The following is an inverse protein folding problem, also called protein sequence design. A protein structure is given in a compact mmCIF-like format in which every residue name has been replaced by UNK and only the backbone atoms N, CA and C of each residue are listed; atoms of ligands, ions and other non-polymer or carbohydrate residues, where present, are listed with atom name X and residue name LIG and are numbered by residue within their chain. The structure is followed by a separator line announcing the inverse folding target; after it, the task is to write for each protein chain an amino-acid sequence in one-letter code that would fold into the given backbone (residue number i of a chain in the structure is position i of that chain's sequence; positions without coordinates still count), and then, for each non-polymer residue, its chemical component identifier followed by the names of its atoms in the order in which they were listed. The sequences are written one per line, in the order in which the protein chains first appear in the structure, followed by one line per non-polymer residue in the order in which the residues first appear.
data_IF_608973776688
#
_entry.id   IF_608973776688
#
_cell.length_a   1.000
_cell.length_b   1.000
_cell.length_c   1.000
_cell.angle_alpha   90.00
_cell.angle_beta   90.00
_cell.angle_gamma   90.00
#
_symmetry.space_group_name_H-M   'P 1'
#
loop_
_entity.id
_entity.type
_entity.pdbx_description
1 polymer ?
#
# COMPACT_ATOMS: atom_id res chain seq x y z
N UNK A 1 30.34 19.16 -32.12
CA UNK A 1 29.92 17.96 -30.90
C UNK A 1 28.47 18.25 -30.28
N UNK A 2 27.60 17.28 -30.37
CA UNK A 2 26.27 17.49 -29.76
C UNK A 2 26.51 16.61 -28.64
N UNK A 3 26.85 17.04 -27.38
CA UNK A 3 26.59 15.97 -26.36
C UNK A 3 25.00 15.68 -26.05
N UNK A 4 25.13 14.16 -26.39
CA UNK A 4 24.03 13.50 -25.88
C UNK A 4 23.43 12.99 -24.68
N UNK A 5 22.77 14.07 -24.11
CA UNK A 5 22.26 13.68 -22.95
C UNK A 5 21.82 12.41 -22.48
N UNK A 6 22.75 11.64 -21.21
CA UNK A 6 22.31 10.50 -21.00
C UNK A 6 21.01 9.72 -20.69
N UNK A 7 20.42 9.21 -21.44
CA UNK A 7 19.68 8.37 -21.63
C UNK A 7 19.71 7.81 -20.26
N UNK A 8 19.24 7.79 -19.29
CA UNK A 8 18.75 7.47 -17.95
C UNK A 8 18.04 5.81 -18.50
N UNK A 9 18.58 4.96 -19.22
CA UNK A 9 17.99 3.46 -19.22
C UNK A 9 17.62 2.72 -18.07
N UNK A 10 16.80 2.98 -17.32
CA UNK A 10 16.35 1.96 -16.64
C UNK A 10 16.28 0.92 -17.46
N UNK A 11 16.55 -0.22 -16.76
CA UNK A 11 17.21 -1.41 -17.59
C UNK A 11 15.58 -2.16 -17.89
N UNK A 12 15.21 -2.63 -19.43
CA UNK A 12 13.85 -2.83 -19.58
C UNK A 12 13.26 -3.56 -19.08
N UNK A 13 13.66 -4.42 -18.01
CA UNK A 13 13.63 -5.35 -16.78
C UNK A 13 13.16 -4.43 -15.90
N UNK A 14 13.65 -3.00 -15.18
CA UNK A 14 13.01 -2.30 -14.46
C UNK A 14 11.54 -1.26 -14.84
N UNK A 15 11.56 -1.13 -15.88
CA UNK A 15 10.26 -1.01 -16.58
C UNK A 15 8.56 -1.71 -16.20
N UNK A 16 9.59 -3.24 -16.99
CA UNK A 16 8.67 -4.39 -16.95
C UNK A 16 8.19 -4.35 -15.52
N UNK A 17 8.88 -4.45 -14.43
CA UNK A 17 8.85 -4.74 -13.10
C UNK A 17 7.72 -3.48 -12.43
N UNK A 18 7.93 -2.14 -12.63
CA UNK A 18 7.23 -0.87 -12.68
C UNK A 18 6.11 -1.26 -12.95
N UNK A 19 6.10 -2.10 -14.56
CA UNK A 19 4.19 -2.02 -14.91
C UNK A 19 3.85 -3.17 -13.89
N UNK A 20 4.27 -4.48 -13.73
CA UNK A 20 3.56 -5.03 -12.83
C UNK A 20 3.43 -4.84 -11.43
N UNK A 21 4.17 -3.74 -10.78
CA UNK A 21 3.98 -3.37 -9.85
C UNK A 21 2.48 -2.42 -9.68
N UNK A 22 2.41 -1.73 -10.98
CA UNK A 22 1.32 -0.59 -10.93
C UNK A 22 -0.08 -1.78 -11.38
N UNK A 23 0.50 -2.84 -11.66
CA UNK A 23 -1.26 -4.00 -12.36
C UNK A 23 -1.63 -4.44 -10.84
N UNK A 24 -0.70 -4.75 -10.21
CA UNK A 24 -1.16 -5.34 -8.54
C UNK A 24 -1.41 -4.22 -7.72
N UNK A 25 -1.39 -3.01 -7.74
CA UNK A 25 -2.22 -1.93 -7.34
C UNK A 25 -3.07 -1.99 -7.69
N UNK A 26 -3.51 -1.57 -8.58
CA UNK A 26 -4.51 -0.96 -9.28
C UNK A 26 -5.78 -2.14 -9.45
N UNK A 27 -5.37 -3.12 -9.43
CA UNK A 27 -6.40 -4.51 -9.17
C UNK A 27 -6.50 -4.93 -7.85
N UNK A 28 -6.73 -6.02 -7.63
CA UNK A 28 -6.84 -6.60 -5.79
C UNK A 28 -6.83 -5.40 -5.18
N UNK A 29 -5.50 -5.12 -4.34
CA UNK A 29 -5.03 -4.07 -3.62
C UNK A 29 -5.98 -2.87 -3.39
N UNK A 30 -6.47 -2.34 -4.59
CA UNK A 30 -7.07 -1.07 -4.38
C UNK A 30 -8.61 -1.14 -4.38
N UNK A 31 -8.86 -2.01 -4.70
CA UNK A 31 -10.34 -2.56 -3.99
C UNK A 31 -10.42 -2.68 -2.81
N UNK A 32 -9.26 -4.16 -2.07
CA UNK A 32 -9.58 -4.22 -0.58
C UNK A 32 -9.81 -2.55 0.06
N UNK A 33 -8.72 -1.68 -0.37
CA UNK A 33 -8.75 -0.67 0.68
C UNK A 33 -9.91 0.49 0.20
N UNK A 34 -10.51 0.04 -0.48
CA UNK A 34 -11.93 0.45 -0.89
C UNK A 34 -12.91 -0.07 -0.35
N UNK A 35 -12.92 -0.94 -0.06
CA UNK A 35 -13.97 -1.81 0.57
C UNK A 35 -14.27 -2.22 1.78
N UNK A 36 -12.77 -2.52 2.69
CA UNK A 36 -12.36 -2.89 3.67
C UNK A 36 -12.06 -1.88 4.71
N UNK A 37 -11.63 -1.00 4.42
CA UNK A 37 -10.39 -0.25 5.39
C UNK A 37 -11.59 1.22 5.64
N UNK A 38 -11.12 1.50 6.58
CA UNK A 38 -11.94 3.02 7.22
C UNK A 38 -10.65 3.78 6.56
N UNK A 39 -11.09 4.98 6.90
CA UNK A 39 -10.40 6.03 6.59
C UNK A 39 -9.11 6.37 8.14
N UNK A 40 -8.93 5.93 9.09
CA UNK A 40 -8.61 5.60 10.03
C UNK A 40 -7.43 4.94 9.42
N UNK A 41 -7.21 3.57 9.25
CA UNK A 41 -6.56 2.78 8.95
C UNK A 41 -5.81 2.55 7.81
N UNK A 42 -6.04 3.29 6.61
CA UNK A 42 -5.14 4.09 5.25
C UNK A 42 -4.94 5.15 5.85
N UNK A 43 -5.08 6.21 6.73
CA UNK A 43 -3.79 7.08 7.19
C UNK A 43 -2.70 6.14 8.05
N UNK A 44 -2.93 5.11 9.05
CA UNK A 44 -2.09 4.32 9.42
C UNK A 44 -1.13 3.86 8.30
N UNK A 45 -2.19 3.42 7.82
CA UNK A 45 -0.82 2.20 6.78
C UNK A 45 0.00 3.26 5.84
N UNK A 46 -0.94 4.50 5.29
CA UNK A 46 0.13 5.40 4.69
C UNK A 46 1.25 6.24 5.38
N UNK A 47 1.16 6.16 6.76
CA UNK A 47 2.07 6.66 7.70
C UNK A 47 3.11 5.59 8.14
N UNK A 48 3.02 4.31 8.04
CA UNK A 48 3.92 3.16 8.43
C UNK A 48 4.78 3.10 7.09
N UNK A 49 3.77 3.36 5.89
CA UNK A 49 4.76 2.94 4.47
C UNK A 49 5.88 4.26 4.19
N UNK A 50 5.14 5.38 5.13
CA UNK A 50 6.55 7.03 4.83
C UNK A 50 7.56 6.61 5.79
N UNK A 51 7.26 6.00 6.76
CA UNK A 51 8.47 6.18 7.96
C UNK A 51 9.55 5.11 7.95
N UNK A 52 8.73 3.66 7.50
CA UNK A 52 9.14 2.30 7.84
C UNK A 52 9.52 2.02 6.38
N UNK A 53 10.30 2.46 5.34
CA UNK A 53 10.16 1.92 3.93
C UNK A 53 11.33 0.97 3.80
N UNK A 54 12.14 1.36 4.40
CA UNK A 54 13.61 -0.17 4.02
C UNK A 54 13.28 -0.92 5.08
N UNK A 55 12.62 -1.09 5.91
CA UNK A 55 12.20 -1.96 7.03
C UNK A 55 11.26 -3.09 6.14
N UNK A 56 10.09 -2.22 5.99
CA UNK A 56 9.11 -3.03 5.02
C UNK A 56 9.69 -3.72 3.21
N UNK A 57 10.73 -3.42 2.56
CA UNK A 57 11.29 -3.99 2.11
C UNK A 57 11.77 -4.86 2.17
N UNK A 58 13.06 -4.71 3.41
CA UNK A 58 13.66 -5.92 4.15
C UNK A 58 12.50 -7.34 4.97
N UNK A 59 11.79 -7.07 5.37
CA UNK A 59 10.87 -7.48 5.86
C UNK A 59 10.02 -8.79 4.42
N UNK A 60 9.86 -8.28 3.75
CA UNK A 60 8.77 -8.50 2.53
C UNK A 60 9.83 -9.61 1.80
N UNK A 61 11.19 -9.06 1.70
CA UNK A 61 11.97 -10.27 0.52
C UNK A 61 12.26 -11.75 1.79
N UNK A 62 12.17 -11.38 3.18
CA UNK A 62 12.78 -12.89 4.37
C UNK A 62 11.79 -13.81 3.96
N UNK A 63 10.39 -13.90 3.14
CA UNK A 63 9.31 -15.31 3.42
C UNK A 63 8.21 -14.93 3.66
N UNK A 64 6.61 -14.78 2.79
CA UNK A 64 5.63 -14.18 3.47
C UNK A 64 5.16 -14.61 4.77
N UNK A 65 5.57 -15.73 5.31
CA UNK A 65 5.13 -16.37 6.36
C UNK A 65 5.76 -15.12 7.86
N UNK A 66 7.01 -15.00 7.26
CA UNK A 66 7.68 -13.93 8.61
C UNK A 66 7.40 -12.61 8.80
N UNK A 67 6.54 -12.39 7.10
CA UNK A 67 6.07 -11.25 7.20
C UNK A 67 4.78 -10.43 8.71
N UNK A 68 3.96 -11.89 8.44
CA UNK A 68 2.96 -11.65 9.75
C UNK A 68 3.38 -12.09 11.24
N UNK A 69 4.65 -12.53 11.05
CA UNK A 69 5.10 -13.05 12.66
C UNK A 69 6.22 -12.45 12.91
N UNK A 70 6.65 -12.43 14.44
CA UNK A 70 7.82 -11.52 15.38
C UNK A 70 9.11 -12.31 14.46
N UNK A 71 9.96 -11.32 14.76
CA UNK A 71 11.50 -11.90 14.24
C UNK A 71 12.18 -12.55 14.98
N UNK A 72 13.31 -12.76 15.32
CA UNK A 72 14.00 -12.94 15.76
C UNK A 72 14.96 -12.69 17.21
N UNK A 73 14.50 -11.11 17.03
CA UNK A 73 14.25 -10.25 18.40
C UNK A 73 12.93 -9.79 19.18
N UNK A 74 11.89 -10.55 18.56
CA UNK A 74 10.56 -10.67 18.87
C UNK A 74 9.69 -9.17 18.40
N UNK A 75 10.20 -8.55 17.84
CA UNK A 75 9.34 -7.17 16.75
C UNK A 75 9.01 -7.51 15.48
N UNK A 76 7.43 -7.72 15.61
CA UNK A 76 6.55 -7.18 14.48
C UNK A 76 6.98 -6.45 13.07
N UNK A 77 6.60 -6.28 11.88
CA UNK A 77 6.86 -5.57 10.92
C UNK A 77 6.19 -3.81 11.52
N UNK A 78 6.60 -2.89 11.63
CA UNK A 78 5.86 -1.96 11.74
C UNK A 78 3.90 -1.49 11.74
N UNK A 79 3.71 -1.92 10.38
CA UNK A 79 2.56 -2.20 10.60
C UNK A 79 1.61 -2.77 11.48
N UNK A 80 1.92 -3.81 12.30
CA UNK A 80 1.63 -4.63 13.61
C UNK A 80 0.77 -3.72 14.45
N UNK A 81 1.54 -2.58 14.42
CA UNK A 81 1.23 -1.98 15.63
C UNK A 81 -0.68 -1.16 15.59
N UNK A 82 -0.61 -1.42 14.27
CA UNK A 82 -1.91 -0.83 13.76
C UNK A 82 -3.27 -1.70 14.24
N UNK A 83 -3.03 -3.09 14.66
CA UNK A 83 -4.14 -3.98 14.66
C UNK A 83 -4.46 -4.19 13.47
N UNK A 84 -3.79 -4.38 12.20
CA UNK A 84 -4.35 -4.78 10.97
C UNK A 84 -5.05 -6.36 11.10
N UNK A 85 -3.96 -6.93 11.37
CA UNK A 85 -4.06 -8.60 11.77
C UNK A 85 -5.26 -9.36 12.30
N UNK A 86 -5.74 -8.48 13.33
CA UNK A 86 -6.79 -9.06 14.02
C UNK A 86 -8.11 -8.59 13.53
N UNK A 87 -7.95 -8.24 12.16
CA UNK A 87 -9.37 -8.34 11.19
C UNK A 87 -8.95 -9.18 9.87
N UNK A 88 -9.82 -10.44 9.78
CA UNK A 88 -9.87 -11.33 8.60
C UNK A 88 -10.33 -10.30 7.14
N UNK A 89 -11.11 -9.44 7.36
CA UNK A 89 -11.01 -8.87 6.04
C UNK A 89 -10.30 -7.83 5.33
N UNK A 90 -9.19 -7.30 6.72
CA UNK A 90 -8.02 -6.53 5.51
C UNK A 90 -6.79 -7.73 5.57
N UNK A 91 -6.89 -8.87 6.30
CA UNK A 91 -5.59 -9.81 5.84
C UNK A 91 -5.43 -9.93 4.45
N UNK A 92 -6.20 -9.79 3.20
CA UNK A 92 -6.06 -10.22 1.67
C UNK A 92 -5.81 -8.94 1.36
N UNK A 93 -6.09 -7.91 1.77
CA UNK A 93 -5.21 -6.06 1.34
C UNK A 93 -3.66 -6.24 2.10
N UNK A 94 -3.48 -6.61 3.11
CA UNK A 94 -1.90 -7.20 3.91
C UNK A 94 -1.39 -7.85 2.97
N UNK A 95 -1.71 -8.91 2.88
CA UNK A 95 -1.46 -9.93 1.41
C UNK A 95 -0.67 -9.22 0.23
N UNK A 96 -1.91 -9.12 -0.49
CA UNK A 96 -1.70 -8.18 -1.59
C UNK A 96 -0.08 -7.06 -1.21
N UNK A 97 -0.06 -5.98 -0.21
CA UNK A 97 0.71 -5.02 -0.04
C UNK A 97 2.03 -6.46 0.51
N UNK A 98 2.19 -7.00 0.91
CA UNK A 98 3.42 -7.81 1.09
C UNK A 98 3.94 -8.17 -0.51
N UNK A 99 2.87 -9.05 -1.11
CA UNK A 99 3.49 -9.21 -2.27
C UNK A 99 3.95 -8.37 -3.58
N UNK A 100 3.52 -7.01 -3.36
CA UNK A 100 3.77 -5.43 -4.04
C UNK A 100 5.16 -5.48 -3.34
N UNK A 101 5.49 -5.14 -2.07
CA UNK A 101 6.48 -5.13 -1.58
C UNK A 101 7.94 -5.87 -1.93
N UNK A 102 7.45 -7.61 -1.67
CA UNK A 102 8.23 -8.62 -2.18
C UNK A 102 8.51 -8.15 -3.46
N UNK A 103 7.71 -7.82 -4.87
CA UNK A 103 8.23 -7.65 -5.89
C UNK A 103 9.35 -6.44 -6.10
N UNK A 104 9.21 -5.39 -5.70
CA UNK A 104 9.61 -4.43 -5.76
C UNK A 104 11.15 -4.43 -5.05
N UNK A 105 11.57 -4.96 -3.70
CA UNK A 105 12.43 -5.63 -3.23
C UNK A 105 13.08 -6.77 -3.47
N UNK A 106 13.05 -7.47 -4.62
CA UNK A 106 13.63 -8.82 -5.28
C UNK A 106 14.66 -7.91 -6.40
N UNK A 107 14.74 -6.83 -6.80
CA UNK A 107 15.29 -5.73 -7.13
C UNK A 107 16.37 -4.96 -6.57
N UNK A 108 17.58 -4.79 -7.49
CA UNK A 108 18.55 -3.84 -6.73
C UNK A 108 18.29 -2.10 -7.11
N UNK A 109 17.41 -2.43 -7.99
CA UNK A 109 16.74 -1.11 -8.60
C UNK A 109 16.10 0.15 -8.20
N UNK A 110 17.26 0.84 -7.24
CA UNK A 110 16.53 2.13 -6.35
C UNK A 110 15.42 2.77 -7.36
N UNK A 111 15.18 2.87 -8.31
CA UNK A 111 14.10 3.44 -9.29
C UNK A 111 13.15 2.57 -9.01
N UNK A 112 12.59 1.42 -8.98
CA UNK A 112 11.71 0.20 -8.83
C UNK A 112 11.01 0.55 -7.47
N UNK A 113 11.84 0.48 -6.63
CA UNK A 113 11.36 0.74 -5.17
C UNK A 113 11.23 1.73 -4.62
N UNK A 114 11.79 3.16 -5.17
CA UNK A 114 11.06 4.39 -5.28
C UNK A 114 10.00 4.69 -5.75
N UNK A 115 9.51 4.15 -7.20
CA UNK A 115 8.34 4.08 -7.47
C UNK A 115 7.50 3.13 -7.63
N UNK A 116 7.59 2.47 -6.41
CA UNK A 116 6.69 1.25 -5.77
C UNK A 116 6.16 1.78 -4.68
N UNK A 117 6.47 2.82 -3.96
CA UNK A 117 6.42 3.38 -2.56
C UNK A 117 5.24 4.16 -3.04
N UNK A 118 5.68 5.66 -4.03
CA UNK A 118 5.08 6.28 -4.49
C UNK A 118 3.66 5.89 -5.31
N UNK A 119 3.81 4.75 -5.96
CA UNK A 119 2.30 4.35 -6.40
C UNK A 119 1.40 3.67 -5.44
N UNK A 120 2.03 3.56 -4.28
CA UNK A 120 1.01 2.62 -3.16
C UNK A 120 0.84 3.98 -2.13
N UNK A 121 1.63 5.23 -2.12
CA UNK A 121 1.11 6.43 -1.56
C UNK A 121 -0.06 6.95 -2.54
N UNK A 122 -0.25 7.14 -3.55
CA UNK A 122 -1.06 7.60 -4.63
C UNK A 122 -2.69 6.82 -4.61
N UNK A 123 -2.69 5.41 -4.18
CA UNK A 123 -3.30 4.48 -4.04
C UNK A 123 -4.22 4.93 -2.76
N UNK A 124 -3.75 4.93 -1.94
CA UNK A 124 -4.11 4.84 -0.01
C UNK A 124 -4.95 6.53 -0.54
N UNK A 125 -4.07 7.03 -0.92
CA UNK A 125 -4.88 8.54 -0.86
C UNK A 125 -5.81 8.55 -1.94
N UNK A 126 -5.89 8.00 -2.90
CA UNK A 126 -6.93 7.90 -4.06
C UNK A 126 -8.29 7.40 -3.22
N UNK A 127 -7.88 6.20 -2.38
CA UNK A 127 -9.25 5.60 -1.75
C UNK A 127 -9.74 6.28 -0.53
N UNK A 128 -8.72 7.17 0.30
CA UNK A 128 -9.63 8.23 1.34
C UNK A 128 -10.15 8.96 0.24
N UNK A 129 -9.74 9.50 -0.74
CA UNK A 129 -10.93 10.79 -1.03
C UNK A 129 -11.65 10.35 -1.70
N UNK A 130 -12.17 9.12 -2.36
CA UNK A 130 -13.57 8.26 -2.49
C UNK A 130 -14.56 8.01 -1.29
N UNK A 131 -13.30 7.89 -0.37
CA UNK A 131 -14.59 7.40 0.91
C UNK A 131 -14.77 8.67 1.88
N UNK A 132 -14.02 9.63 1.26
CA UNK A 132 -14.27 10.96 2.14
C UNK A 132 -15.86 11.53 0.91
N UNK A 133 -15.71 11.25 0.02
CA UNK A 133 -16.80 11.90 -1.04
C UNK A 133 -17.83 11.23 -1.06
N UNK A 134 -17.77 9.95 -0.53
CA UNK A 134 -19.00 8.91 -0.02
C UNK A 134 -19.54 9.59 1.40
N UNK A 135 -18.85 10.16 2.25
CA UNK A 135 -19.54 10.07 3.37
C UNK A 135 -20.25 11.64 3.61
N UNK A 136 -19.65 12.36 2.44
CA UNK A 136 -20.28 13.56 2.13
C UNK A 136 -21.59 13.65 1.09
N UNK A 137 -21.72 12.82 0.58
CA UNK A 137 -22.74 12.35 -0.21
C UNK A 137 -23.94 11.59 0.27
N UNK A 138 -23.66 10.76 1.57
CA UNK A 138 -24.76 10.59 2.49
C UNK A 138 -25.40 11.81 2.44
N UNK A 139 -26.88 11.50 1.68
CA UNK A 139 -27.92 12.90 2.72
C UNK A 139 -28.02 12.19 4.45
N UNK A 140 -27.77 13.29 4.81
CA UNK A 140 -28.34 13.52 6.55
C UNK A 140 -29.65 12.89 5.88
N UNK A 141 -30.44 11.75 6.44
CA UNK A 141 -31.81 11.32 6.87
C UNK A 141 -31.65 12.06 8.66
N UNK A 142 -32.42 13.29 8.68
CA UNK A 142 -32.28 14.15 9.88
C UNK A 142 -33.75 13.23 10.31
N UNK A 143 -33.73 13.21 11.40
CA UNK A 143 -35.11 12.68 12.10
C UNK A 143 -36.51 13.50 11.63
N UNK A 144 -37.24 12.83 10.48
CA UNK A 144 -38.87 13.42 10.89
C UNK A 144 -38.58 13.01 12.50
N UNK A 145 -39.14 13.79 12.99
CA UNK A 145 -40.19 13.88 14.57
C UNK A 145 -41.26 13.06 13.86
N UNK A 146 -42.03 12.19 13.59
CA UNK A 146 -43.62 11.63 14.28
C UNK A 146 -44.08 12.41 15.08
N UNK A 147 -44.66 13.44 15.04
CA UNK A 147 -45.42 14.03 15.85
C UNK A 147 -47.14 13.14 15.62
N UNK A 148 -47.69 12.48 16.19
CA UNK A 148 -48.90 12.11 16.75
C UNK A 148 -49.32 12.84 17.95
#
# INVERSE_FOLDING_TARGET
MERKKPIRNGSAEAYERIRQIKEAIGGEFSKQLLYRWSIEDLRNLQKGLREHKVVLLQKATVGRDRWFHLDSVGRENPLSSYDFWGNPAKQRGLEELCNILQLAGTTDSGDVQYSTFKHLEEAIVGAMQVKQASNVSQPRRALIPAHI
#
